data_IF_416876719723
#
_entry.id   IF_416876719723
#
_cell.length_a   1.000
_cell.length_b   1.000
_cell.length_c   1.000
_cell.angle_alpha   90.00
_cell.angle_beta   90.00
_cell.angle_gamma   90.00
#
_symmetry.space_group_name_H-M   'P 1'
#
loop_
_entity.id
_entity.type
_entity.pdbx_description
1 polymer ?
#
# COMPACT_ATOMS: atom_id res chain seq x y z
N UNK A 1 14.47 -2.24 9.83
CA UNK A 1 15.59 -3.33 8.94
C UNK A 1 15.26 -2.65 7.47
N UNK A 2 15.97 -1.86 7.04
CA UNK A 2 16.31 -1.38 5.27
C UNK A 2 16.27 -1.82 4.52
N UNK A 3 15.93 -1.52 3.28
CA UNK A 3 15.46 -2.01 1.90
C UNK A 3 17.20 -2.90 1.04
N UNK A 4 17.97 -3.69 2.27
CA UNK A 4 18.60 -4.89 1.96
C UNK A 4 18.59 -5.33 0.67
N UNK A 5 17.19 -5.90 0.19
CA UNK A 5 16.99 -6.61 -0.27
C UNK A 5 15.79 -7.67 -1.76
N UNK A 6 15.80 -6.14 -2.31
CA UNK A 6 15.46 -6.23 -3.48
C UNK A 6 16.59 -5.58 -5.15
N UNK A 7 17.37 -6.39 -5.20
CA UNK A 7 18.50 -6.26 -6.44
C UNK A 7 17.39 -6.26 -7.42
N UNK A 8 16.31 -7.65 -7.80
CA UNK A 8 15.99 -7.69 -8.93
C UNK A 8 14.34 -7.67 -7.88
N UNK A 9 13.04 -6.92 -8.63
CA UNK A 9 12.29 -7.16 -8.30
C UNK A 9 11.18 -7.41 -9.47
N UNK A 10 10.06 -7.54 -9.42
CA UNK A 10 8.79 -7.41 -10.25
C UNK A 10 7.82 -6.51 -9.83
N UNK A 11 7.44 -4.81 -10.75
CA UNK A 11 6.69 -3.76 -10.24
C UNK A 11 5.60 -3.60 -11.22
N UNK A 12 4.56 -3.59 -10.68
CA UNK A 12 3.39 -2.85 -11.41
C UNK A 12 3.30 -1.49 -12.23
N UNK A 13 3.79 -1.50 -13.37
CA UNK A 13 3.74 -0.38 -13.50
C UNK A 13 2.62 -0.22 -14.43
N UNK A 14 1.86 1.37 -13.95
CA UNK A 14 0.51 2.07 -14.58
C UNK A 14 1.21 2.41 -16.26
N UNK A 15 0.05 2.78 -17.60
CA UNK A 15 0.77 3.08 -18.72
C UNK A 15 1.31 4.91 -18.55
N UNK A 16 2.44 4.91 -19.21
CA UNK A 16 3.01 5.79 -19.38
C UNK A 16 2.02 7.44 -19.55
N UNK A 17 0.93 7.21 -20.03
CA UNK A 17 0.09 8.40 -19.98
C UNK A 17 -0.55 8.88 -18.78
N UNK A 18 -0.88 7.96 -17.63
CA UNK A 18 -0.90 8.02 -16.22
C UNK A 18 -0.54 9.18 -15.83
N UNK A 19 -1.41 9.98 -14.68
CA UNK A 19 -0.64 11.05 -14.41
C UNK A 19 -0.25 10.84 -12.80
N UNK A 20 -0.10 11.48 -12.11
CA UNK A 20 0.88 11.24 -10.89
C UNK A 20 -0.41 10.84 -9.95
N UNK A 21 -0.23 9.89 -8.99
CA UNK A 21 -1.32 9.22 -8.12
C UNK A 21 -2.29 10.09 -7.63
N UNK A 22 -1.85 11.54 -6.78
CA UNK A 22 -2.97 12.34 -6.41
C UNK A 22 -3.90 12.85 -7.38
N UNK A 23 -3.47 12.92 -8.84
CA UNK A 23 -4.60 13.85 -9.83
C UNK A 23 -5.52 12.35 -9.95
N UNK A 24 -5.44 11.42 -9.38
CA UNK A 24 -6.55 9.77 -9.68
C UNK A 24 -6.97 10.06 -8.54
N UNK A 25 -7.40 10.64 -7.40
CA UNK A 25 -8.03 10.87 -6.60
C UNK A 25 -9.41 10.84 -6.28
N UNK A 26 -9.44 12.32 -7.22
CA UNK A 26 -11.03 12.32 -7.72
C UNK A 26 -11.61 11.14 -8.36
N UNK A 27 -11.44 10.48 -9.46
CA UNK A 27 -11.76 9.90 -10.12
C UNK A 27 -11.69 8.37 -9.68
N UNK A 28 -11.07 8.00 -8.71
CA UNK A 28 -11.27 6.75 -7.71
C UNK A 28 -12.22 6.58 -6.84
N UNK A 29 -12.65 8.31 -6.29
CA UNK A 29 -13.41 8.08 -5.09
C UNK A 29 -14.82 7.69 -5.34
N UNK A 30 -15.07 7.50 -6.19
CA UNK A 30 -16.89 6.75 -6.71
C UNK A 30 -16.67 5.36 -7.40
N UNK A 31 -15.45 4.89 -7.93
CA UNK A 31 -15.01 4.19 -8.64
C UNK A 31 -14.85 2.24 -7.42
N UNK A 32 -14.91 1.46 -8.30
CA UNK A 32 -14.60 0.25 -7.70
C UNK A 32 -13.18 -0.47 -8.79
N UNK A 33 -13.21 0.08 -9.55
CA UNK A 33 -12.07 -0.61 -10.96
C UNK A 33 -11.34 0.49 -11.16
N UNK A 34 -10.12 0.42 -11.29
CA UNK A 34 -9.01 1.39 -12.15
C UNK A 34 -9.43 1.27 -13.06
N UNK A 35 -9.26 2.51 -13.57
CA UNK A 35 -9.64 3.18 -15.55
C UNK A 35 -8.40 2.69 -16.32
N UNK A 36 -7.24 2.01 -15.67
CA UNK A 36 -6.52 1.21 -16.56
C UNK A 36 -5.44 -0.06 -15.69
N UNK A 37 -5.32 -0.96 -16.50
CA UNK A 37 -4.62 -2.19 -16.38
C UNK A 37 -3.13 -1.90 -16.03
N UNK A 38 -2.28 -2.54 -15.37
CA UNK A 38 -1.10 -2.39 -14.89
C UNK A 38 -0.44 -3.52 -15.61
N UNK A 39 1.31 -3.51 -15.96
CA UNK A 39 1.89 -3.78 -16.48
C UNK A 39 3.11 -4.62 -15.94
N UNK A 40 3.25 -5.54 -15.66
CA UNK A 40 4.19 -6.38 -14.88
C UNK A 40 6.23 -5.61 -15.53
N UNK A 41 6.94 -5.48 -14.98
CA UNK A 41 8.30 -5.14 -15.13
C UNK A 41 9.31 -5.48 -14.39
N UNK A 42 10.27 -6.07 -14.64
CA UNK A 42 11.44 -6.50 -13.60
C UNK A 42 12.23 -5.02 -13.67
N UNK A 43 12.46 -4.86 -12.43
CA UNK A 43 13.08 -3.64 -11.87
C UNK A 43 14.59 -4.13 -11.49
N UNK A 44 15.63 -3.58 -12.08
CA UNK A 44 16.57 -3.67 -11.18
C UNK A 44 17.66 -2.32 -11.24
N UNK A 45 17.90 -2.39 -9.80
CA UNK A 45 18.78 -1.44 -9.56
C UNK A 45 20.29 -1.62 -9.64
N UNK A 46 21.00 -0.71 -10.33
CA UNK A 46 22.31 -0.42 -10.45
C UNK A 46 22.88 0.57 -10.30
N UNK A 47 23.94 0.93 -10.30
CA UNK A 47 25.23 1.72 -9.88
C UNK A 47 24.37 3.21 -10.26
N UNK A 48 23.80 3.15 -11.95
CA UNK A 48 23.98 4.31 -12.48
C UNK A 48 22.09 4.54 -12.87
N UNK A 49 21.42 3.86 -11.77
CA UNK A 49 20.17 3.89 -11.21
C UNK A 49 19.25 2.52 -11.83
N UNK A 50 17.91 2.95 -11.96
CA UNK A 50 16.57 2.34 -11.84
C UNK A 50 16.26 1.77 -13.46
N UNK A 51 16.74 0.42 -13.40
CA UNK A 51 16.50 0.13 -14.98
C UNK A 51 15.16 -1.01 -15.02
N UNK A 52 14.32 -1.16 -16.05
CA UNK A 52 13.09 -1.83 -16.21
C UNK A 52 13.39 -2.64 -17.67
N UNK A 53 13.06 -3.89 -17.47
CA UNK A 53 12.92 -5.09 -18.26
C UNK A 53 11.46 -5.87 -18.55
N UNK A 54 11.68 -6.50 -19.85
CA UNK A 54 10.58 -7.52 -19.84
C UNK A 54 11.12 -8.49 -19.19
N UNK A 55 12.40 -9.21 -18.89
CA UNK A 55 12.85 -9.89 -18.44
C UNK A 55 12.95 -10.65 -17.12
N UNK A 56 12.41 -11.42 -16.49
CA UNK A 56 12.31 -11.67 -15.40
C UNK A 56 13.29 -12.64 -14.82
N UNK A 57 14.37 -13.20 -15.86
CA UNK A 57 15.46 -14.32 -15.39
C UNK A 57 15.92 -14.48 -14.24
N UNK A 58 16.07 -13.02 -13.65
CA UNK A 58 17.11 -12.95 -12.05
C UNK A 58 15.70 -12.24 -11.28
N UNK A 59 14.39 -12.67 -11.04
CA UNK A 59 13.14 -12.61 -10.49
C UNK A 59 12.90 -13.30 -9.94
N UNK A 60 13.15 -13.80 -8.75
CA UNK A 60 12.91 -15.16 -7.73
C UNK A 60 11.24 -15.38 -8.20
N UNK A 61 10.60 -14.42 -7.91
CA UNK A 61 8.86 -14.49 -7.51
C UNK A 61 8.18 -13.20 -7.94
N UNK A 62 7.50 -13.60 -9.18
CA UNK A 62 6.79 -12.11 -10.37
C UNK A 62 5.45 -12.26 -9.73
N UNK A 63 4.36 -12.37 -8.86
CA UNK A 63 3.61 -12.75 -8.67
C UNK A 63 3.43 -12.44 -7.01
N UNK A 64 3.62 -11.25 -5.89
CA UNK A 64 3.30 -11.18 -4.94
C UNK A 64 2.14 -10.67 -4.22
N UNK A 65 1.79 -11.11 -2.90
CA UNK A 65 0.74 -10.99 -2.07
C UNK A 65 0.70 -9.58 -1.85
N UNK A 66 1.82 -8.43 -2.02
CA UNK A 66 1.88 -6.83 -1.84
C UNK A 66 2.66 -6.79 -3.05
N UNK A 67 2.02 -6.14 -4.13
CA UNK A 67 2.69 -5.97 -5.27
C UNK A 67 3.28 -4.73 -5.35
N UNK A 68 4.86 -4.51 -5.27
CA UNK A 68 5.29 -2.99 -5.81
C UNK A 68 4.88 -2.89 -6.94
N UNK A 69 3.95 -1.00 -7.15
CA UNK A 69 3.84 -0.73 -7.97
C UNK A 69 4.67 0.45 -8.16
N UNK A 70 4.17 1.49 -9.64
CA UNK A 70 4.88 2.83 -9.48
C UNK A 70 4.11 3.76 -9.04
N UNK A 71 2.97 3.47 -8.51
CA UNK A 71 1.82 4.16 -8.23
C UNK A 71 2.46 4.23 -6.37
N UNK A 72 1.19 4.94 -5.71
CA UNK A 72 1.42 5.21 -4.39
C UNK A 72 0.40 4.25 -3.73
N UNK A 73 -0.10 4.12 -4.09
CA UNK A 73 -1.52 2.47 -3.38
C UNK A 73 -0.73 1.59 -3.47
N UNK A 74 -1.01 0.91 -2.49
CA UNK A 74 -0.74 -0.49 -2.04
C UNK A 74 -1.91 -0.93 -3.19
N UNK A 75 -1.09 -2.55 -3.45
CA UNK A 75 -1.76 -3.27 -4.73
C UNK A 75 -1.76 -4.85 -3.91
N UNK A 76 -2.94 -5.63 -3.71
CA UNK A 76 -2.93 -6.64 -2.60
C UNK A 76 -3.69 -7.46 -3.30
N UNK A 77 -2.92 -8.85 -3.28
CA UNK A 77 -3.58 -10.02 -3.85
C UNK A 77 -4.73 -10.20 -3.66
N UNK A 78 -5.77 -11.49 -4.37
CA UNK A 78 -7.01 -11.74 -3.79
C UNK A 78 -7.02 -12.41 -2.28
N UNK A 79 -5.72 -12.96 -2.31
CA UNK A 79 -5.41 -13.76 -0.63
C UNK A 79 -5.05 -12.51 0.13
N UNK A 80 -4.64 -11.69 0.08
CA UNK A 80 -4.29 -10.99 1.26
C UNK A 80 -5.53 -9.54 1.32
N UNK A 81 -6.13 -9.53 0.52
CA UNK A 81 -7.27 -8.74 0.27
C UNK A 81 -8.39 -9.24 1.47
N UNK A 82 -8.28 -11.10 1.13
CA UNK A 82 -9.27 -12.09 1.95
C UNK A 82 -8.59 -12.05 3.81
N UNK A 83 -7.68 -11.87 3.58
CA UNK A 83 -6.66 -12.04 4.82
C UNK A 83 -7.20 -10.63 5.92
N UNK A 84 -7.54 -9.47 5.22
CA UNK A 84 -8.05 -8.20 5.78
C UNK A 84 -9.09 -8.22 5.81
N UNK A 85 -9.99 -8.53 4.61
CA UNK A 85 -11.08 -8.32 4.96
C UNK A 85 -11.77 -9.36 5.77
N UNK A 86 -11.50 -10.61 6.39
CA UNK A 86 -11.97 -11.38 7.37
C UNK A 86 -11.45 -10.69 8.74
N UNK A 87 -10.38 -9.46 9.09
CA UNK A 87 -10.39 -9.11 10.54
C UNK A 87 -10.94 -7.61 10.12
N UNK A 88 -11.46 -6.90 9.33
CA UNK A 88 -12.39 -5.39 9.20
C UNK A 88 -13.35 -5.87 10.51
N UNK A 89 -13.24 -4.47 11.27
CA UNK A 89 -14.35 -3.98 12.17
C UNK A 89 -16.09 -3.50 11.84
N UNK A 90 -15.66 -2.93 10.59
CA UNK A 90 -16.60 -2.46 9.73
C UNK A 90 -16.64 -0.85 9.97
N UNK A 91 -15.87 -0.50 10.73
CA UNK A 91 -15.73 0.81 11.23
C UNK A 91 -14.08 1.77 10.28
N UNK A 92 -13.60 0.89 9.39
CA UNK A 92 -12.36 1.62 9.06
C UNK A 92 -12.43 2.51 8.18
N UNK A 93 -13.55 2.38 7.11
CA UNK A 93 -14.49 3.12 6.05
C UNK A 93 -13.15 2.87 5.43
N UNK A 94 -13.38 1.77 4.87
CA UNK A 94 -12.02 0.87 3.57
C UNK A 94 -13.34 0.20 2.70
N UNK A 95 -13.25 0.47 1.34
CA UNK A 95 -13.60 -0.07 0.08
C UNK A 95 -12.22 -0.64 -0.98
N UNK A 96 -12.74 -1.35 -1.64
CA UNK A 96 -11.80 -2.06 -2.39
C UNK A 96 -11.99 -1.43 -3.75
N UNK A 97 -11.11 -1.09 -4.27
CA UNK A 97 -10.69 -0.85 -6.11
C UNK A 97 -9.95 -1.98 -6.65
N UNK A 98 -10.43 -2.73 -7.38
CA UNK A 98 -10.20 -3.89 -8.35
C UNK A 98 -9.49 -3.28 -9.21
N UNK A 99 -7.77 -4.15 -9.82
CA UNK A 99 -7.63 -3.95 -10.76
C UNK A 99 -6.94 -4.97 -11.46
N UNK A 100 -6.13 -5.08 -12.54
CA UNK A 100 -5.54 -5.72 -13.31
C UNK A 100 -4.14 -5.35 -13.30
N UNK A 101 -3.47 -6.82 -13.23
CA UNK A 101 -1.58 -6.55 -13.81
C UNK A 101 -1.25 -7.74 -14.74
N UNK A 102 -1.06 -7.28 -15.87
CA UNK A 102 -0.47 -8.06 -16.94
C UNK A 102 0.69 -8.34 -16.89
N UNK A 103 0.88 -9.76 -17.29
CA UNK A 103 2.80 -10.14 -17.67
C UNK A 103 2.68 -11.20 -18.71
N UNK A 104 3.08 -10.41 -19.81
CA UNK A 104 3.06 -11.49 -20.90
C UNK A 104 0.70 -12.09 -21.04
N UNK A 105 0.94 -12.95 -20.93
CA UNK A 105 -0.51 -13.98 -21.45
C UNK A 105 -1.03 -13.57 -20.04
N UNK A 106 -0.39 -13.88 -19.49
CA UNK A 106 -0.97 -13.71 -17.75
C UNK A 106 -1.94 -12.43 -16.90
N UNK A 107 -3.12 -12.61 -17.16
CA UNK A 107 -3.61 -11.23 -16.03
C UNK A 107 -4.06 -11.67 -14.86
N UNK A 108 -3.67 -10.92 -13.62
CA UNK A 108 -4.23 -11.10 -12.31
C UNK A 108 -4.87 -9.86 -12.09
N UNK A 109 -5.96 -10.18 -11.34
CA UNK A 109 -6.61 -9.35 -10.53
C UNK A 109 -5.90 -9.20 -9.04
N UNK A 110 -5.66 -7.85 -8.74
CA UNK A 110 -5.31 -6.68 -7.73
C UNK A 110 -6.27 -6.08 -7.01
N UNK A 111 -5.75 -5.44 -5.98
CA UNK A 111 -6.62 -4.52 -5.14
C UNK A 111 -6.69 -3.85 -4.44
N UNK A 112 -6.68 -2.34 -4.59
CA UNK A 112 -6.26 -1.03 -3.53
C UNK A 112 -7.01 -1.39 -2.51
N UNK A 113 -6.51 -0.75 -1.25
CA UNK A 113 -7.47 -0.39 -0.35
C UNK A 113 -7.66 0.71 -0.19
N UNK A 114 -8.64 1.50 -0.53
CA UNK A 114 -8.67 2.83 -0.79
C UNK A 114 -9.85 2.88 0.47
N UNK A 115 -9.11 3.84 1.41
CA UNK A 115 -10.28 4.47 2.70
C UNK A 115 -11.05 5.90 2.06
N UNK A 116 -12.23 5.90 2.61
CA UNK A 116 -13.58 6.65 1.88
C UNK A 116 -13.40 8.04 2.99
N UNK A 117 -12.60 7.97 4.09
CA UNK A 117 -12.71 8.90 5.39
C UNK A 117 -11.61 8.95 5.84
N UNK A 118 -11.30 10.35 6.04
CA UNK A 118 -9.86 10.47 7.01
C UNK A 118 -10.44 10.04 8.89
N UNK A 119 -9.55 9.06 9.31
CA UNK A 119 -9.38 8.41 10.60
C UNK A 119 -9.09 9.70 11.64
N UNK A 120 -9.55 10.11 12.24
CA UNK A 120 -9.15 10.27 13.76
C UNK A 120 -8.00 9.08 14.32
N UNK A 121 -7.06 9.34 14.45
CA UNK A 121 -6.20 7.90 14.75
C UNK A 121 -4.86 8.82 15.73
N UNK A 122 -4.50 10.22 15.70
CA UNK A 122 -3.42 10.55 16.16
C UNK A 122 -3.71 11.19 17.90
N UNK A 123 -2.50 11.04 19.04
CA UNK A 123 -2.36 11.72 19.91
C UNK A 123 -1.21 12.73 19.34
N UNK A 124 -2.14 13.50 19.50
CA UNK A 124 -1.79 14.71 18.53
C UNK A 124 -0.76 16.12 19.62
N UNK A 125 -0.48 15.64 20.90
CA UNK A 125 0.12 16.14 22.02
C UNK A 125 1.58 15.68 22.20
N UNK A 126 1.32 14.64 20.77
CA UNK A 126 2.68 13.50 20.96
C UNK A 126 3.38 13.12 19.65
N UNK A 127 2.53 13.86 18.63
CA UNK A 127 3.09 13.92 17.40
C UNK A 127 4.30 15.08 17.56
N UNK A 128 5.04 15.13 16.06
CA UNK A 128 6.37 15.62 15.92
C UNK A 128 5.87 16.36 14.47
N UNK A 129 5.43 17.57 14.58
CA UNK A 129 5.35 18.43 13.30
C UNK A 129 6.62 19.02 13.01
N UNK A 130 7.10 19.43 11.68
CA UNK A 130 7.52 20.61 11.18
C UNK A 130 7.22 22.05 11.18
N UNK A 131 7.49 23.05 11.53
CA UNK A 131 7.68 24.33 11.76
C UNK A 131 6.36 24.76 10.36
N UNK A 132 6.03 24.20 9.56
CA UNK A 132 5.09 23.86 8.52
C UNK A 132 4.01 23.38 8.92
N UNK A 133 3.65 23.14 9.49
CA UNK A 133 2.98 22.06 10.22
C UNK A 133 2.83 20.51 9.99
N UNK A 134 3.90 20.35 8.79
CA UNK A 134 3.67 18.76 8.40
C UNK A 134 4.37 17.86 9.34
N UNK A 135 3.47 17.09 9.11
CA UNK A 135 3.74 15.75 10.39
C UNK A 135 4.51 14.79 10.16
N UNK A 136 5.83 15.14 10.80
CA UNK A 136 7.04 14.34 10.79
C UNK A 136 7.04 12.66 11.61
N UNK A 137 6.46 13.06 12.83
CA UNK A 137 6.90 11.61 13.55
C UNK A 137 5.18 11.39 13.90
N UNK A 138 4.29 10.41 13.71
CA UNK A 138 3.20 10.03 13.93
C UNK A 138 3.17 9.53 15.26
N UNK A 139 2.58 9.77 16.34
CA UNK A 139 2.08 9.57 17.79
C UNK A 139 0.49 8.80 17.51
N UNK A 140 0.15 7.36 17.41
CA UNK A 140 -1.02 6.98 17.62
C UNK A 140 -1.92 7.01 19.34
N UNK A 141 -3.28 7.48 19.24
CA UNK A 141 -4.16 7.12 20.17
C UNK A 141 -4.43 5.85 20.63
N UNK A 142 -4.01 5.11 21.66
CA UNK A 142 -4.17 3.59 22.16
C UNK A 142 -6.07 3.54 21.67
N UNK A 143 -6.91 4.77 22.68
CA UNK A 143 -8.19 5.06 23.08
C UNK A 143 -9.00 4.85 21.35
N UNK A 144 -7.85 5.76 20.59
CA UNK A 144 -8.51 5.79 19.29
C UNK A 144 -8.44 5.08 18.07
N UNK A 145 -7.71 4.06 18.37
CA UNK A 145 -7.09 2.94 17.20
C UNK A 145 -7.62 1.80 17.71
N UNK A 146 -7.58 1.42 19.16
CA UNK A 146 -8.44 0.30 19.60
C UNK A 146 -9.40 -0.34 18.60
N UNK A 147 -10.46 0.39 18.06
CA UNK A 147 -11.63 -0.42 17.11
C UNK A 147 -11.17 -0.51 15.40
N UNK A 148 -9.84 -0.39 14.87
CA UNK A 148 -9.03 -0.08 14.08
C UNK A 148 -8.53 -1.41 14.13
N UNK A 149 -8.97 -2.78 12.77
CA UNK A 149 -7.81 -3.39 12.17
C UNK A 149 -6.55 -2.96 11.16
N UNK A 150 -7.06 -1.91 10.53
CA UNK A 150 -6.35 -1.26 10.11
C UNK A 150 -6.89 -0.32 9.12
N UNK A 151 -5.99 0.99 9.33
CA UNK A 151 -5.98 2.80 9.28
C UNK A 151 -5.06 3.27 8.16
N UNK A 152 -5.25 4.17 7.03
CA UNK A 152 -3.98 4.76 6.36
C UNK A 152 -3.07 5.79 7.37
N UNK A 153 -1.86 5.47 7.21
CA UNK A 153 -1.21 6.73 7.72
C UNK A 153 -1.53 7.73 7.12
N UNK A 154 -1.69 8.83 8.46
CA UNK A 154 -2.06 10.56 8.48
C UNK A 154 -1.59 10.92 7.58
N UNK A 155 -1.96 11.47 6.50
CA UNK A 155 -0.92 12.86 5.31
C UNK A 155 -2.31 13.99 5.41
N UNK A 156 -0.95 15.07 5.21
CA UNK A 156 -1.84 16.34 4.58
C UNK A 156 -2.45 16.34 3.51
N UNK A 157 -3.36 17.51 3.68
CA UNK A 157 -3.94 17.73 2.03
C UNK A 157 -4.71 16.53 1.09
N UNK A 158 -5.33 15.74 1.63
CA UNK A 158 -5.78 14.37 1.05
C UNK A 158 -4.87 13.45 0.57
N UNK A 159 -3.51 13.62 0.82
CA UNK A 159 -2.41 12.57 0.24
C UNK A 159 -3.50 11.16 1.69
N UNK A 160 -3.63 11.43 2.06
CA UNK A 160 -4.22 10.50 3.65
C UNK A 160 -4.93 9.49 2.34
N UNK A 161 -5.83 9.45 1.13
CA UNK A 161 -6.67 8.69 0.07
C UNK A 161 -5.07 8.04 -0.32
N UNK A 162 -4.27 8.71 -0.14
CA UNK A 162 -2.60 7.76 -1.16
C UNK A 162 -1.72 7.14 0.15
N UNK A 163 -2.85 5.85 0.53
CA UNK A 163 -1.89 5.03 1.30
C UNK A 163 -0.67 4.33 1.53
N UNK A 164 0.07 5.23 0.60
CA UNK A 164 1.51 4.72 0.55
C UNK A 164 2.37 4.25 1.92
N UNK A 165 1.97 4.44 3.36
CA UNK A 165 1.91 3.37 4.01
C UNK A 165 0.39 2.89 4.96
N UNK A 166 0.67 1.75 5.43
CA UNK A 166 -1.30 1.50 6.74
C UNK A 166 -0.43 1.09 7.40
N UNK A 167 -1.02 1.47 8.62
CA UNK A 167 -0.71 0.87 9.84
C UNK A 167 -1.75 -0.35 10.16
N UNK A 168 -1.58 -1.25 10.37
CA UNK A 168 -2.09 -2.39 10.99
C UNK A 168 -2.12 -2.95 12.50
N UNK A 169 -3.18 -3.38 13.22
CA UNK A 169 -3.06 -3.94 14.14
C UNK A 169 -2.18 -5.44 14.15
N UNK A 170 -1.83 -5.86 15.90
CA UNK A 170 -1.09 -7.00 15.90
C UNK A 170 -1.78 -8.20 15.53
N UNK A 171 -3.19 -8.07 15.75
CA UNK A 171 -3.85 -9.35 15.68
C UNK A 171 -3.29 -9.53 13.51
N UNK A 172 -3.74 -8.71 13.02
CA UNK A 172 -3.69 -8.86 11.74
C UNK A 172 -2.11 -8.93 11.17
N UNK A 173 -1.03 -8.16 11.74
CA UNK A 173 0.59 -8.53 11.70
C UNK A 173 0.19 -10.68 11.99
N UNK A 174 0.15 -10.85 12.89
CA UNK A 174 0.38 -12.19 13.00
C UNK A 174 -0.66 -13.02 12.02
N UNK A 175 -1.54 -12.66 11.63
CA UNK A 175 -2.66 -13.11 11.00
C UNK A 175 -1.84 -13.32 9.31
N UNK A 176 -1.53 -12.36 9.25
CA UNK A 176 -0.16 -12.35 7.54
C UNK A 176 0.87 -12.75 7.22
N UNK A 177 1.48 -12.75 9.11
CA UNK A 177 2.43 -13.64 9.55
C UNK A 177 2.18 -15.50 9.38
N UNK A 178 1.00 -15.83 9.97
CA UNK A 178 0.62 -16.98 9.85
C UNK A 178 0.61 -17.67 8.60
N UNK A 179 0.10 -16.94 7.43
CA UNK A 179 -0.54 -17.31 6.32
C UNK A 179 1.22 -17.37 5.19
N UNK A 180 1.79 -16.77 5.85
CA UNK A 180 2.79 -16.71 5.22
C UNK A 180 3.12 -15.72 3.92
N UNK A 181 2.53 -14.41 4.09
CA UNK A 181 2.89 -13.11 3.51
C UNK A 181 4.00 -12.98 4.07
N UNK A 182 5.00 -13.09 3.01
CA UNK A 182 6.11 -12.61 3.26
C UNK A 182 6.92 -11.59 3.17
N UNK A 183 6.39 -11.03 1.98
CA UNK A 183 6.90 -10.05 0.89
C UNK A 183 6.52 -8.45 1.89
N UNK A 184 5.78 -8.38 3.40
CA UNK A 184 5.67 -7.06 3.53
C UNK A 184 6.93 -6.97 4.93
N UNK A 185 7.29 -5.78 4.61
CA UNK A 185 8.12 -4.99 5.78
C UNK A 185 7.19 -4.87 6.78
N UNK A 186 7.33 -4.78 8.05
CA UNK A 186 6.89 -4.07 9.22
C UNK A 186 7.71 -3.13 9.91
N UNK A 187 7.29 -2.15 10.26
CA UNK A 187 7.50 -1.55 11.25
C UNK A 187 6.93 -0.93 12.39
N UNK A 188 7.71 -1.11 13.68
CA UNK A 188 6.80 -0.42 14.62
C UNK A 188 6.70 0.38 14.84
N UNK A 189 5.00 1.50 15.38
CA UNK A 189 4.61 2.79 15.45
C UNK A 189 4.82 3.33 16.95
N UNK A 190 4.64 4.59 17.29
CA UNK A 190 4.09 4.76 18.52
C UNK A 190 2.97 5.21 18.94
N UNK A 191 2.61 4.37 20.39
CA UNK A 191 1.24 4.26 20.79
C UNK A 191 1.11 4.65 22.06
N UNK A 192 0.22 5.64 22.18
CA UNK A 192 0.00 5.96 23.81
C UNK A 192 -1.46 6.40 23.96
#
# INVERSE_FOLDING_TARGET
>A
MGLKHFKNVAIACAPDNVGLAHELIGALRESEVMPFDFTLKALTVKSDGIHYSNDFSRVETIWLDYQPNSLAWPLFSEKLKNLIKKMLTGKEGLKWISCNICCGKETRTYHIPHFIEELDVLNKDKCFYSNNGGLIKPAYSSLKIKDYSIFPKPAMNDLWQITAAICISDKVKNALMKANISNIAYEAVSVY
#
